data_IF_415014918491
#
_entry.id   IF_415014918491
#
_cell.length_a   1.000
_cell.length_b   1.000
_cell.length_c   1.000
_cell.angle_alpha   90.00
_cell.angle_beta   90.00
_cell.angle_gamma   90.00
#
_symmetry.space_group_name_H-M   'P 1'
#
loop_
_entity.id
_entity.type
_entity.pdbx_description
1 polymer ?
#
# COMPACT_ATOMS: atom_id res chain seq x y z
N UNK A 1 -22.98 69.32 17.75
CA UNK A 1 -23.35 68.49 19.10
C UNK A 1 -22.12 66.72 18.99
N UNK A 2 -21.22 67.03 18.37
CA UNK A 2 -20.81 65.76 19.39
C UNK A 2 -20.06 65.29 20.55
N UNK A 3 -20.90 64.63 21.32
CA UNK A 3 -20.23 64.18 22.46
C UNK A 3 -18.58 63.63 21.94
N UNK A 4 -17.97 64.49 23.26
CA UNK A 4 -16.65 64.45 23.40
C UNK A 4 -15.96 62.68 23.34
N UNK A 5 -14.96 62.41 22.31
CA UNK A 5 -14.75 61.14 22.41
C UNK A 5 -13.10 61.07 23.53
N UNK A 6 -12.77 62.14 23.97
CA UNK A 6 -11.92 62.36 24.71
C UNK A 6 -11.59 61.63 26.37
N UNK A 7 -12.34 60.75 26.44
CA UNK A 7 -12.04 60.54 28.17
C UNK A 7 -12.23 58.65 28.81
N UNK A 8 -12.10 57.90 27.34
CA UNK A 8 -12.46 56.71 27.98
C UNK A 8 -10.72 55.69 27.88
N UNK A 9 -9.91 56.72 27.49
CA UNK A 9 -8.62 55.59 27.03
C UNK A 9 -7.81 55.46 27.76
N UNK A 10 -7.91 55.41 29.33
CA UNK A 10 -6.72 55.55 30.03
C UNK A 10 -6.39 54.38 31.29
N UNK A 11 -7.99 53.89 31.63
CA UNK A 11 -8.10 52.70 32.44
C UNK A 11 -7.77 51.41 32.68
N UNK A 12 -7.55 50.84 30.99
CA UNK A 12 -7.31 49.31 30.94
C UNK A 12 -5.95 48.95 30.73
N UNK A 13 -5.22 49.81 31.07
CA UNK A 13 -3.65 49.15 30.49
C UNK A 13 -2.63 48.30 31.42
N UNK A 14 -3.47 47.38 31.69
CA UNK A 14 -3.13 46.63 32.93
C UNK A 14 -2.72 45.28 32.34
N UNK A 15 -1.21 44.49 32.51
CA UNK A 15 -0.69 43.56 31.60
C UNK A 15 -1.83 42.91 31.70
N UNK A 16 -2.55 41.99 32.95
CA UNK A 16 -3.36 40.98 32.62
C UNK A 16 -4.69 41.53 31.94
N UNK A 17 -5.07 42.80 31.68
CA UNK A 17 -5.88 42.89 30.34
C UNK A 17 -5.85 42.97 29.44
N UNK A 18 -3.92 43.52 29.23
CA UNK A 18 -3.57 42.70 28.02
C UNK A 18 -3.45 41.39 27.59
N UNK A 19 -3.29 40.68 28.35
CA UNK A 19 -3.36 38.98 28.52
C UNK A 19 -4.72 38.54 27.94
N UNK A 20 -6.11 39.19 28.68
CA UNK A 20 -7.43 38.85 28.43
C UNK A 20 -7.71 39.04 27.02
N UNK A 21 -7.56 40.13 26.52
CA UNK A 21 -7.32 40.96 25.29
C UNK A 21 -6.75 39.75 24.18
N UNK A 22 -5.60 39.88 24.15
CA UNK A 22 -5.14 38.38 23.66
C UNK A 22 -5.62 37.14 23.31
N UNK A 23 -6.04 36.98 24.86
CA UNK A 23 -6.65 35.32 24.76
C UNK A 23 -7.88 34.96 23.76
N UNK A 24 -8.54 36.56 23.68
CA UNK A 24 -10.11 36.32 22.76
C UNK A 24 -9.33 35.13 21.09
N UNK A 25 -8.76 35.31 21.19
CA UNK A 25 -8.16 35.00 19.42
C UNK A 25 -7.53 33.42 19.89
N UNK A 26 -7.24 32.67 20.87
CA UNK A 26 -6.99 31.48 21.10
C UNK A 26 -8.36 30.11 21.31
N UNK A 27 -7.52 29.32 20.98
CA UNK A 27 -8.48 27.81 21.54
C UNK A 27 -9.22 28.16 22.82
N UNK A 28 -9.85 27.64 22.76
CA UNK A 28 -10.79 27.53 23.97
C UNK A 28 -10.17 26.87 25.36
N UNK A 29 -9.55 25.76 24.92
CA UNK A 29 -8.61 25.11 25.74
C UNK A 29 -7.14 26.04 26.26
N UNK A 30 -6.91 26.30 25.56
CA UNK A 30 -5.77 27.87 25.80
C UNK A 30 -6.28 28.77 27.04
N UNK A 31 -6.98 29.02 26.61
CA UNK A 31 -8.57 29.79 27.30
C UNK A 31 -8.38 29.63 28.97
N UNK A 32 -8.96 28.48 28.65
CA UNK A 32 -9.22 27.65 30.13
C UNK A 32 -7.47 27.35 30.94
N UNK A 33 -6.77 27.17 30.21
CA UNK A 33 -5.36 26.61 30.85
C UNK A 33 -4.62 28.42 31.45
N UNK A 34 -4.94 29.52 30.41
CA UNK A 34 -4.99 30.90 31.15
C UNK A 34 -5.71 31.06 32.32
N UNK A 35 -6.86 30.70 32.51
CA UNK A 35 -7.78 30.81 33.55
C UNK A 35 -6.74 30.29 35.01
N UNK A 36 -6.66 29.00 34.93
CA UNK A 36 -6.24 28.27 35.37
C UNK A 36 -4.65 29.04 36.31
N UNK A 37 -3.85 29.21 35.40
CA UNK A 37 -2.29 29.46 35.29
C UNK A 37 -3.19 31.35 36.04
N UNK A 38 -4.00 32.10 35.96
CA UNK A 38 -4.16 33.13 36.50
C UNK A 38 -4.05 33.10 38.09
N UNK A 39 -5.19 31.65 38.23
CA UNK A 39 -6.12 31.77 39.77
C UNK A 39 -4.77 30.79 40.11
N UNK A 40 -4.29 29.68 39.82
CA UNK A 40 -3.80 28.69 41.18
C UNK A 40 -1.90 28.54 40.58
N UNK A 41 -1.28 29.33 39.31
CA UNK A 41 -0.05 29.12 39.23
C UNK A 41 -0.11 28.29 37.73
N UNK A 42 1.06 27.85 37.98
CA UNK A 42 1.63 26.95 36.71
C UNK A 42 0.59 25.24 37.27
N UNK A 43 -0.37 24.87 36.31
CA UNK A 43 -0.37 23.33 36.34
C UNK A 43 -0.03 22.35 36.95
N UNK A 44 -1.13 21.72 37.74
CA UNK A 44 -0.20 20.32 38.40
C UNK A 44 -1.27 19.15 37.37
N UNK A 45 -0.65 18.21 37.68
CA UNK A 45 -0.48 16.94 37.01
C UNK A 45 -2.33 16.60 36.34
N UNK A 46 -2.89 16.37 37.63
CA UNK A 46 -4.57 16.62 37.28
C UNK A 46 -5.06 17.64 36.24
N UNK A 47 -4.80 19.04 36.63
CA UNK A 47 -5.13 20.30 35.62
C UNK A 47 -4.17 19.63 34.01
N UNK A 48 -3.24 19.07 33.98
CA UNK A 48 -2.55 18.55 32.68
C UNK A 48 -3.39 17.73 32.24
N UNK A 49 -3.93 16.62 32.82
CA UNK A 49 -4.98 15.28 32.42
C UNK A 49 -5.93 16.51 31.89
N UNK A 50 -6.78 17.45 32.52
CA UNK A 50 -7.70 17.60 31.79
C UNK A 50 -7.90 18.98 31.04
N UNK A 51 -6.26 19.49 30.64
CA UNK A 51 -6.20 20.21 29.49
C UNK A 51 -6.26 19.34 28.54
N UNK A 52 -5.03 18.21 28.68
CA UNK A 52 -5.02 17.26 27.56
C UNK A 52 -6.07 17.04 26.79
N UNK A 53 -7.43 16.49 27.51
CA UNK A 53 -8.84 16.28 27.23
C UNK A 53 -9.68 17.26 26.48
N UNK A 54 -9.28 18.45 26.81
CA UNK A 54 -10.36 19.63 26.72
C UNK A 54 -9.23 19.82 25.15
N UNK A 55 -8.02 19.58 24.81
CA UNK A 55 -7.30 19.90 23.75
C UNK A 55 -7.59 18.94 22.95
N UNK A 56 -8.01 17.55 23.06
CA UNK A 56 -9.03 16.63 22.18
C UNK A 56 -9.75 16.65 21.90
N UNK A 57 -10.42 17.22 22.61
CA UNK A 57 -12.20 17.19 22.45
C UNK A 57 -12.14 18.80 21.01
N UNK A 58 -11.41 19.68 21.39
CA UNK A 58 -11.41 20.55 20.21
C UNK A 58 -11.17 20.16 18.86
N UNK A 59 -10.60 19.34 18.79
CA UNK A 59 -10.09 18.23 18.03
C UNK A 59 -10.71 17.42 17.23
N UNK A 60 -12.24 16.94 17.64
CA UNK A 60 -13.10 16.25 17.68
C UNK A 60 -13.15 14.66 18.62
N UNK A 61 -12.61 14.64 19.35
CA UNK A 61 -13.17 13.77 20.39
C UNK A 61 -14.35 14.36 21.38
N UNK A 62 -14.87 13.60 20.53
CA UNK A 62 -16.87 13.68 21.54
C UNK A 62 -16.92 12.89 22.52
N UNK A 63 -15.77 11.58 23.25
CA UNK A 63 -15.79 11.32 24.21
C UNK A 63 -15.53 12.45 25.74
N UNK A 64 -15.25 13.06 25.66
CA UNK A 64 -14.67 14.04 26.57
C UNK A 64 -15.83 15.19 27.27
N UNK A 65 -16.41 14.64 28.29
CA UNK A 65 -17.51 15.42 28.84
C UNK A 65 -17.14 16.87 29.31
N UNK A 66 -15.65 16.72 29.87
CA UNK A 66 -15.59 18.10 30.51
C UNK A 66 -15.52 18.91 29.31
N UNK A 67 -15.77 20.37 29.44
CA UNK A 67 -16.08 21.79 29.11
C UNK A 67 -14.80 22.60 29.66
N UNK A 68 -14.48 23.56 28.65
CA UNK A 68 -13.38 24.62 28.65
C UNK A 68 -14.30 25.83 29.32
N UNK A 69 -13.60 26.32 30.39
CA UNK A 69 -14.28 27.53 31.38
C UNK A 69 -13.10 28.46 30.73
N UNK A 70 -13.29 29.38 29.46
CA UNK A 70 -12.49 30.83 29.16
C UNK A 70 -12.20 31.62 30.38
N UNK A 71 -11.24 32.36 30.30
CA UNK A 71 -10.61 33.37 30.92
C UNK A 71 -11.79 34.47 31.27
N UNK A 72 -12.12 35.48 31.95
CA UNK A 72 -13.12 36.05 31.74
C UNK A 72 -12.20 37.36 32.99
N UNK A 73 -12.88 38.55 32.75
CA UNK A 73 -12.76 40.29 33.74
C UNK A 73 -12.85 39.68 34.94
N UNK A 74 -13.71 38.68 35.55
CA UNK A 74 -13.86 38.09 36.53
C UNK A 74 -12.64 37.28 37.24
N UNK A 75 -11.75 36.79 36.36
CA UNK A 75 -10.53 36.13 36.84
C UNK A 75 -9.49 37.18 36.93
N UNK A 76 -9.73 37.89 36.36
CA UNK A 76 -8.52 39.26 36.30
C UNK A 76 -8.07 40.27 38.00
N UNK A 77 -7.37 40.76 38.29
CA UNK A 77 -7.01 41.47 39.15
C UNK A 77 -8.39 43.16 39.26
N UNK A 78 -9.14 43.61 39.83
CA UNK A 78 -9.83 44.81 39.72
C UNK A 78 -8.59 45.87 40.47
N UNK A 79 -8.60 46.47 39.02
CA UNK A 79 -7.64 47.93 39.16
C UNK A 79 -9.18 48.67 40.21
N UNK A 80 -8.21 49.27 41.24
CA UNK A 80 -8.34 50.00 42.30
C UNK A 80 -8.77 51.80 41.33
N UNK A 81 -8.22 52.01 40.02
CA UNK A 81 -8.48 52.95 38.94
C UNK A 81 -6.96 54.27 39.30
N UNK A 82 -6.77 54.70 38.75
CA UNK A 82 -5.67 55.86 38.60
C UNK A 82 -6.05 56.20 39.80
N UNK A 83 -5.28 56.03 40.93
CA UNK A 83 -5.11 57.03 42.39
C UNK A 83 -6.02 56.37 43.64
N UNK A 84 -5.89 55.24 43.54
CA UNK A 84 -6.92 54.65 44.76
C UNK A 84 -5.83 53.60 44.77
N UNK A 85 -5.36 53.60 46.36
CA UNK A 85 -4.28 52.69 46.82
C UNK A 85 -5.20 52.40 47.67
N UNK A 86 -5.22 50.88 47.59
CA UNK A 86 -5.80 49.83 48.78
C UNK A 86 -4.66 49.40 49.82
N UNK A 87 -5.13 50.09 50.92
CA UNK A 87 -3.69 50.15 52.00
C UNK A 87 -4.44 48.60 53.37
N UNK A 88 -3.99 47.53 53.57
CA UNK A 88 -4.13 46.73 54.74
C UNK A 88 -3.56 47.39 56.16
N UNK A 89 -4.13 47.72 56.70
CA UNK A 89 -4.24 48.41 58.15
C UNK A 89 -4.00 47.35 59.29
N UNK A 90 -4.78 46.41 59.33
CA UNK A 90 -5.18 45.21 60.53
C UNK A 90 -6.00 43.88 60.08
N UNK A 91 -5.38 43.15 60.73
CA UNK A 91 -6.43 41.89 61.04
C UNK A 91 -6.91 41.50 62.31
N UNK A 92 -7.87 41.82 62.86
CA UNK A 92 -9.32 41.77 64.20
C UNK A 92 -9.69 40.71 64.23
N UNK A 93 -10.08 39.67 65.24
CA UNK A 93 -10.91 39.02 65.45
C UNK A 93 -10.87 37.91 65.07
N UNK A 94 -9.62 37.29 64.95
CA UNK A 94 -9.09 36.11 64.17
C UNK A 94 -9.70 34.97 65.34
N UNK A 95 -10.57 33.94 64.48
CA UNK A 95 -10.63 32.77 65.07
C UNK A 95 -10.45 31.51 64.54
N UNK A 96 -9.92 30.65 65.00
CA UNK A 96 -9.95 29.14 64.23
C UNK A 96 -9.08 29.24 63.22
N UNK A 97 -7.67 30.03 63.39
CA UNK A 97 -6.64 29.93 62.57
C UNK A 97 -5.09 29.03 63.61
N UNK A 98 -4.50 28.09 63.43
CA UNK A 98 -3.68 27.53 63.91
C UNK A 98 -3.84 27.77 65.65
N UNK A 99 -3.04 28.24 66.57
CA UNK A 99 -3.25 28.11 68.11
C UNK A 99 -2.76 29.87 68.75
N UNK A 100 -3.66 30.81 67.31
CA UNK A 100 -3.54 32.19 67.75
C UNK A 100 -4.86 32.23 68.59
N UNK A 101 -4.60 33.28 69.65
CA UNK A 101 -5.67 33.60 70.68
C UNK A 101 -7.15 34.09 70.03
N UNK A 102 -8.02 33.44 70.12
CA UNK A 102 -9.38 33.94 69.86
C UNK A 102 -9.27 35.61 70.00
N UNK A 103 -9.90 36.03 69.44
CA UNK A 103 -10.02 37.76 68.98
C UNK A 103 -9.02 38.56 69.07
N UNK A 104 -7.56 37.75 68.83
CA UNK A 104 -6.16 38.59 68.81
C UNK A 104 -6.17 39.82 67.31
N UNK A 105 -5.69 40.51 67.67
CA UNK A 105 -5.67 42.13 66.58
C UNK A 105 -4.15 42.18 66.65
N UNK A 106 -3.66 42.19 65.03
CA UNK A 106 -2.55 43.11 64.75
C UNK A 106 -3.01 43.82 63.81
N UNK A 107 -2.15 45.02 64.14
CA UNK A 107 -1.82 46.06 63.53
C UNK A 107 -1.01 46.21 61.92
N UNK A 108 -1.10 46.62 60.83
CA UNK A 108 -0.05 47.26 59.95
C UNK A 108 0.32 48.93 60.36
N UNK A 109 1.07 49.23 59.49
CA UNK A 109 1.73 50.54 58.78
C UNK A 109 0.73 51.11 57.98
N UNK A 110 0.03 52.01 57.70
CA UNK A 110 -0.80 52.00 56.20
C UNK A 110 0.08 52.78 55.32
N UNK A 111 1.01 53.26 55.47
CA UNK A 111 2.32 53.66 55.23
C UNK A 111 3.68 53.66 55.50
N UNK A 112 4.28 52.44 55.18
CA UNK A 112 5.64 51.94 55.74
C UNK A 112 5.87 50.42 55.68
N UNK A 113 6.76 50.08 56.39
CA UNK A 113 7.47 48.49 56.30
C UNK A 113 6.69 48.58 58.06
N UNK A 114 6.25 47.19 57.87
CA UNK A 114 5.64 46.67 59.00
C UNK A 114 6.67 45.40 59.28
N UNK A 115 7.19 45.12 60.33
CA UNK A 115 8.15 43.94 60.47
C UNK A 115 7.63 43.12 61.81
N UNK A 116 7.14 41.77 61.39
CA UNK A 116 6.71 41.47 62.62
C UNK A 116 7.55 39.81 62.83
N UNK A 117 8.17 39.95 64.41
CA UNK A 117 9.44 38.91 64.51
C UNK A 117 9.23 38.10 65.94
N UNK A 118 9.50 37.19 66.21
CA UNK A 118 9.38 36.25 67.45
C UNK A 118 9.85 35.05 66.88
N UNK A 119 9.65 34.04 68.27
CA UNK A 119 10.53 32.74 68.15
C UNK A 119 9.56 32.00 67.40
N UNK A 120 10.28 30.75 66.92
CA UNK A 120 9.24 29.73 66.11
C UNK A 120 8.26 29.22 66.78
N UNK A 121 6.96 28.75 66.37
CA UNK A 121 5.89 28.63 66.71
C UNK A 121 4.47 29.65 67.73
N UNK A 122 5.16 31.28 67.66
CA UNK A 122 4.44 31.88 67.77
C UNK A 122 3.22 32.61 67.49
N UNK A 123 2.98 31.69 66.07
CA UNK A 123 1.61 31.96 65.14
C UNK A 123 2.11 32.81 64.16
N UNK A 124 3.34 32.94 63.78
CA UNK A 124 3.47 34.33 62.61
C UNK A 124 2.97 34.11 61.23
N UNK A 125 3.13 32.31 61.38
CA UNK A 125 2.64 32.05 59.54
C UNK A 125 0.92 31.57 59.79
N UNK A 126 0.92 31.59 60.70
CA UNK A 126 -0.74 32.20 60.94
C UNK A 126 -1.35 32.92 60.25
N UNK A 127 -0.81 33.98 60.84
CA UNK A 127 -1.25 35.81 60.28
C UNK A 127 -1.10 35.62 58.85
N UNK A 128 -0.13 34.99 58.02
CA UNK A 128 0.20 34.66 56.68
C UNK A 128 -0.82 34.01 55.67
N UNK A 129 -1.12 32.68 56.49
CA UNK A 129 -2.23 31.93 56.23
C UNK A 129 -3.62 32.12 55.61
N UNK A 130 -3.92 33.21 56.96
CA UNK A 130 -5.18 34.45 56.55
C UNK A 130 -5.29 35.40 55.67
N UNK A 131 -3.72 36.22 55.56
CA UNK A 131 -3.68 36.81 54.11
C UNK A 131 -3.56 36.34 53.30
N UNK A 132 -3.18 35.03 53.17
CA UNK A 132 -2.83 33.76 51.47
C UNK A 132 -4.00 33.37 51.17
N UNK A 133 -5.13 33.08 51.94
CA UNK A 133 -6.30 32.78 51.81
C UNK A 133 -7.09 33.65 51.60
N UNK A 134 -7.56 35.25 52.18
CA UNK A 134 -8.47 36.49 51.62
C UNK A 134 -7.85 36.99 50.77
N UNK A 135 -6.41 37.66 50.84
CA UNK A 135 -5.74 38.46 49.53
C UNK A 135 -5.64 37.64 48.69
N UNK A 136 -5.10 38.17 47.23
CA UNK A 136 -4.45 37.09 46.19
C UNK A 136 -2.93 36.65 46.03
N UNK A 137 -3.28 35.46 46.40
CA UNK A 137 -1.56 34.72 46.34
C UNK A 137 -1.69 33.45 45.83
N UNK A 138 -0.58 33.41 45.04
CA UNK A 138 -0.50 31.86 44.03
C UNK A 138 -0.51 30.94 44.64
N UNK A 139 0.14 30.73 45.82
CA UNK A 139 0.30 29.47 46.77
C UNK A 139 -0.66 30.14 48.09
N UNK A 140 -2.44 30.03 47.89
CA UNK A 140 -3.16 29.96 49.41
C UNK A 140 -3.18 28.60 49.90
N UNK A 141 -2.09 28.60 50.57
CA UNK A 141 -2.02 27.12 51.31
C UNK A 141 -3.26 26.94 52.72
N UNK A 142 -3.42 25.63 52.97
CA UNK A 142 -4.41 25.37 54.00
C UNK A 142 -4.31 26.04 55.04
N UNK A 143 -5.30 26.67 55.81
CA UNK A 143 -5.40 27.02 56.99
C UNK A 143 -6.06 26.08 57.76
N UNK A 144 -4.88 25.40 58.63
CA UNK A 144 -4.78 24.52 59.43
C UNK A 144 -5.84 25.15 60.90
N UNK A 145 -6.77 24.55 61.65
CA UNK A 145 -6.71 24.89 62.89
C UNK A 145 -6.01 24.29 64.11
N UNK A 146 -6.39 24.46 65.23
CA UNK A 146 -5.63 24.37 66.37
C UNK A 146 -5.60 22.77 66.66
N UNK A 147 -4.27 22.40 66.54
CA UNK A 147 -4.17 20.78 66.61
C UNK A 147 -4.53 20.78 68.15
N UNK A 148 -4.35 21.09 69.23
CA UNK A 148 -4.58 20.91 70.53
C UNK A 148 -6.34 21.38 71.19
N UNK A 149 -7.36 21.55 70.18
CA UNK A 149 -8.47 21.91 70.45
C UNK A 149 -9.31 20.73 70.69
N UNK A 150 -9.74 19.76 71.25
CA UNK A 150 -11.40 18.94 71.52
C UNK A 150 -12.39 19.40 70.51
N UNK A 151 -12.25 20.55 70.02
CA UNK A 151 -13.74 20.71 69.34
C UNK A 151 -13.36 21.86 68.26
N UNK A 152 -12.43 21.67 67.42
CA UNK A 152 -11.19 22.82 66.35
C UNK A 152 -12.61 23.23 65.56
N UNK A 153 -12.93 24.61 65.25
CA UNK A 153 -13.55 25.35 64.44
C UNK A 153 -13.44 25.17 63.07
N UNK A 154 -14.29 24.54 62.28
CA UNK A 154 -13.65 23.97 61.13
C UNK A 154 -13.40 25.04 60.05
N UNK A 155 -14.18 26.25 60.35
CA UNK A 155 -14.04 27.35 58.84
C UNK A 155 -13.37 28.62 59.98
N UNK A 156 -12.10 28.80 59.48
CA UNK A 156 -10.94 30.25 59.88
C UNK A 156 -11.80 31.54 59.63
N UNK A 157 -12.24 32.09 60.68
CA UNK A 157 -12.45 34.44 60.35
C UNK A 157 -11.73 34.90 60.74
N UNK A 158 -11.64 36.04 60.43
CA UNK A 158 -11.09 37.11 60.57
C UNK A 158 -11.63 38.38 60.19
N UNK A 159 -11.61 39.31 60.86
CA UNK A 159 -11.87 40.70 59.99
C UNK A 159 -10.03 41.75 59.77
N UNK A 160 -10.58 41.94 58.17
CA UNK A 160 -9.61 42.80 58.08
C UNK A 160 -9.88 44.16 57.65
N UNK A 161 -9.47 44.94 58.35
CA UNK A 161 -9.23 46.29 57.72
C UNK A 161 -8.53 47.24 56.87
N UNK A 162 -8.92 47.70 55.79
CA UNK A 162 -8.20 47.90 54.95
C UNK A 162 -8.43 49.87 54.84
N UNK A 163 -7.79 50.36 54.24
CA UNK A 163 -7.98 51.65 54.34
C UNK A 163 -7.68 52.26 52.39
N UNK A 164 -8.62 53.13 51.94
CA UNK A 164 -8.29 53.94 50.43
C UNK A 164 -7.71 54.98 50.74
N UNK A 165 -6.59 55.38 49.86
CA UNK A 165 -6.61 57.17 49.80
C UNK A 165 -7.13 58.24 50.25
N UNK A 166 -8.34 57.65 49.79
CA UNK A 166 -10.09 58.78 49.76
C UNK A 166 -10.83 59.15 50.99
N UNK A 167 -10.39 57.55 51.49
CA UNK A 167 -11.89 57.42 52.20
C UNK A 167 -11.66 56.42 53.64
N UNK A 168 -12.80 56.67 54.45
CA UNK A 168 -12.51 55.93 55.84
C UNK A 168 -12.28 54.43 55.80
N UNK A 169 -11.41 54.10 56.85
CA UNK A 169 -11.21 52.53 57.26
C UNK A 169 -12.64 51.46 57.00
N UNK A 170 -12.43 50.77 56.42
CA UNK A 170 -13.24 49.84 56.04
C UNK A 170 -13.03 48.28 56.75
N UNK A 171 -13.78 47.79 57.35
CA UNK A 171 -13.50 46.38 57.86
C UNK A 171 -14.25 44.85 57.17
N UNK A 172 -13.24 44.56 56.94
CA UNK A 172 -14.17 43.50 55.93
C UNK A 172 -14.14 41.67 56.59
N UNK A 173 -15.26 41.30 56.61
CA UNK A 173 -15.70 40.24 57.25
C UNK A 173 -14.72 38.57 56.71
N UNK A 174 -14.56 38.31 57.05
CA UNK A 174 -13.44 37.31 55.71
C UNK A 174 -14.18 36.01 56.70
N UNK A 175 -14.32 34.59 55.75
CA UNK A 175 -14.05 33.47 56.18
C UNK A 175 -13.82 32.56 55.28
N UNK A 176 -12.98 31.58 56.04
CA UNK A 176 -12.42 30.69 54.81
C UNK A 176 -13.56 29.66 53.91
N UNK A 177 -13.24 29.42 53.16
CA UNK A 177 -14.42 29.21 51.88
C UNK A 177 -15.49 29.85 51.31
N UNK A 178 -15.20 31.16 52.48
CA UNK A 178 -16.48 32.31 51.83
C UNK A 178 -16.22 32.64 50.38
N UNK A 179 -17.05 33.53 50.07
CA UNK A 179 -17.15 34.60 49.19
C UNK A 179 -15.76 35.47 49.61
N UNK A 180 -14.98 35.57 48.02
CA UNK A 180 -13.73 36.82 48.39
C UNK A 180 -14.47 37.99 48.07
N UNK A 181 -14.05 39.11 49.18
CA UNK A 181 -14.72 40.46 48.49
C UNK A 181 -13.76 40.77 47.73
N UNK A 182 -14.18 41.50 46.81
CA UNK A 182 -13.40 42.04 45.33
C UNK A 182 -12.49 42.74 45.68
N UNK A 183 -12.78 43.98 46.96
CA UNK A 183 -11.27 44.78 47.51
C UNK A 183 -10.30 43.89 47.72
N UNK A 184 -10.69 42.58 49.10
CA UNK A 184 -9.40 41.81 49.05
C UNK A 184 -8.50 41.52 47.77
N UNK A 185 -9.10 41.40 46.55
CA UNK A 185 -8.48 40.66 45.36
C UNK A 185 -7.01 42.18 44.68
N UNK A 186 -7.50 43.13 44.67
CA UNK A 186 -5.92 44.10 44.69
C UNK A 186 -4.78 43.60 45.93
N UNK A 187 -4.87 43.37 46.98
CA UNK A 187 -4.06 42.87 47.40
C UNK A 187 -3.06 41.86 47.49
N UNK A 188 -2.54 41.74 47.05
CA UNK A 188 -1.46 40.50 46.15
C UNK A 188 -0.39 40.52 47.68
N UNK A 189 -0.26 38.75 48.13
CA UNK A 189 0.43 38.02 49.49
C UNK A 189 1.78 37.44 48.69
N UNK A 190 3.04 37.75 48.64
CA UNK A 190 4.47 37.23 48.64
C UNK A 190 4.86 36.55 49.36
N UNK A 191 5.34 35.42 49.19
CA UNK A 191 5.87 34.94 49.87
C UNK A 191 7.79 33.75 49.09
N UNK A 192 7.72 33.01 50.10
CA UNK A 192 9.03 32.44 49.79
C UNK A 192 8.44 31.29 48.76
N UNK A 193 7.18 30.79 48.78
CA UNK A 193 6.79 29.76 48.01
C UNK A 193 6.29 30.38 46.11
N UNK A 194 6.26 31.92 46.38
CA UNK A 194 5.71 32.39 45.38
C UNK A 194 7.47 32.51 44.53
N UNK A 195 8.50 33.15 45.38
CA UNK A 195 9.71 33.01 45.07
C UNK A 195 10.13 32.06 44.46
N UNK A 196 9.88 30.48 44.76
CA UNK A 196 10.60 29.50 44.35
C UNK A 196 10.46 29.45 42.83
N UNK A 197 9.24 29.62 42.39
CA UNK A 197 8.87 29.44 40.99
C UNK A 197 9.85 30.05 40.32
N UNK A 198 10.55 31.89 40.61
CA UNK A 198 11.62 32.66 40.13
C UNK A 198 12.65 32.22 40.05
N UNK A 199 13.22 31.42 41.38
CA UNK A 199 14.70 30.90 41.30
C UNK A 199 14.82 30.15 40.87
N UNK A 200 14.01 28.41 40.68
CA UNK A 200 14.69 27.50 39.51
C UNK A 200 14.78 27.54 38.64
N UNK A 201 14.51 28.51 37.46
CA UNK A 201 14.80 27.89 35.95
C UNK A 201 16.02 29.11 35.74
N UNK A 202 17.03 28.71 34.98
CA UNK A 202 17.95 29.33 34.70
C UNK A 202 18.00 30.76 33.98
N UNK A 203 18.68 32.12 34.72
CA UNK A 203 18.94 33.29 34.25
C UNK A 203 17.83 33.84 32.68
N UNK A 204 17.22 34.62 33.94
CA UNK A 204 17.55 36.21 33.03
C UNK A 204 15.81 37.40 33.50
N UNK A 205 16.64 38.67 34.23
CA UNK A 205 15.33 39.25 34.47
C UNK A 205 14.99 39.06 36.39
N UNK A 206 15.56 39.70 37.54
CA UNK A 206 15.26 39.40 38.43
C UNK A 206 14.19 40.28 39.44
N UNK A 207 13.28 40.89 38.44
CA UNK A 207 12.00 41.06 38.97
C UNK A 207 10.98 40.56 37.84
N UNK A 208 9.73 39.86 37.72
CA UNK A 208 8.87 40.31 37.24
C UNK A 208 7.44 40.36 37.43
N UNK A 209 7.08 41.95 37.04
CA UNK A 209 5.80 42.63 37.37
C UNK A 209 4.29 41.23 37.39
N UNK A 210 3.50 41.87 38.34
CA UNK A 210 2.25 39.94 38.25
C UNK A 210 1.45 40.29 36.79
N UNK A 211 1.83 39.17 35.54
CA UNK A 211 0.92 38.86 34.41
C UNK A 211 1.89 38.54 33.30
N UNK A 212 3.32 38.48 33.59
CA UNK A 212 4.32 38.73 32.33
C UNK A 212 5.04 37.32 32.39
N UNK A 213 4.68 36.84 33.32
CA UNK A 213 4.99 35.11 33.37
C UNK A 213 4.13 34.17 32.73
N UNK A 214 2.75 34.69 32.85
CA UNK A 214 2.10 34.29 32.49
C UNK A 214 1.68 33.10 30.55
N UNK A 215 2.29 34.53 29.95
CA UNK A 215 2.56 33.63 28.41
C UNK A 215 3.92 32.55 28.39
N UNK A 216 5.05 32.85 29.73
CA UNK A 216 5.87 31.68 29.70
C UNK A 216 5.41 30.59 30.24
N UNK A 217 4.20 30.55 31.41
CA UNK A 217 3.61 29.46 31.90
C UNK A 217 2.65 28.74 31.05
N UNK A 218 2.39 29.45 29.93
CA UNK A 218 1.24 28.99 28.98
C UNK A 218 2.30 28.27 27.79
N UNK A 219 3.19 29.23 27.48
CA UNK A 219 3.89 28.00 26.33
C UNK A 219 5.12 26.73 26.83
N UNK A 220 5.15 27.06 28.03
CA UNK A 220 5.26 25.50 29.39
C UNK A 220 4.54 24.36 29.02
N UNK A 221 2.72 24.92 29.19
CA UNK A 221 1.76 23.84 28.96
C UNK A 221 1.70 23.53 27.68
N UNK A 222 1.97 24.09 26.62
CA UNK A 222 1.60 23.42 25.25
C UNK A 222 2.72 23.12 24.87
N UNK A 223 4.16 23.04 25.17
CA UNK A 223 4.79 22.09 25.37
C UNK A 223 5.02 20.97 25.83
N UNK A 224 4.49 20.10 27.51
CA UNK A 224 3.91 19.35 27.87
C UNK A 224 2.64 19.10 27.16
N UNK A 225 2.24 19.62 26.83
CA UNK A 225 0.87 18.74 26.33
C UNK A 225 1.45 18.28 24.79
N UNK A 226 2.53 19.43 24.02
CA UNK A 226 2.58 18.48 22.46
C UNK A 226 3.64 17.23 22.94
N UNK A 227 4.60 16.98 24.25
CA UNK A 227 4.64 16.13 24.10
C UNK A 227 4.08 14.61 24.66
N UNK A 228 2.95 14.97 25.54
CA UNK A 228 2.04 13.44 25.63
C UNK A 228 1.72 13.09 24.84
N UNK A 229 0.93 14.54 23.56
CA UNK A 229 0.38 14.11 22.56
C UNK A 229 1.59 13.13 21.26
N UNK A 230 2.74 13.80 21.57
CA UNK A 230 3.74 12.94 20.70
C UNK A 230 4.01 11.47 20.99
N UNK A 231 4.20 11.10 22.16
CA UNK A 231 4.21 9.55 22.68
C UNK A 231 3.39 9.12 22.57
N UNK A 232 1.70 9.45 23.06
CA UNK A 232 0.81 8.92 22.32
C UNK A 232 0.44 8.52 20.85
N UNK A 233 0.82 9.08 20.05
CA UNK A 233 1.26 9.19 18.82
C UNK A 233 2.08 8.11 18.35
N UNK A 234 3.51 8.35 19.21
CA UNK A 234 4.44 7.09 19.33
C UNK A 234 4.04 5.94 19.14
N UNK A 235 2.64 5.18 20.30
CA UNK A 235 2.39 4.44 20.93
C UNK A 235 1.16 3.93 19.83
N UNK A 236 0.21 4.99 19.79
CA UNK A 236 -0.75 3.95 18.46
C UNK A 236 -0.26 3.99 17.29
N UNK A 237 1.40 4.74 16.40
CA UNK A 237 1.88 4.06 15.59
C UNK A 237 2.44 2.69 15.72
N UNK A 238 2.88 2.48 17.15
CA UNK A 238 3.27 1.29 17.03
C UNK A 238 2.11 -0.26 17.19
N UNK A 239 1.27 0.39 17.16
CA UNK A 239 -0.29 -1.08 17.33
C UNK A 239 -0.63 -0.87 16.07
N UNK A 240 -0.11 0.19 14.49
CA UNK A 240 -0.45 -0.35 13.74
C UNK A 240 -0.15 -1.32 13.16
N UNK A 241 -0.83 -2.53 12.44
CA UNK A 241 -0.34 -3.81 11.64
C UNK A 241 0.48 -3.66 10.20
N UNK A 242 1.58 -3.90 10.70
CA UNK A 242 2.79 -4.01 9.80
C UNK A 242 2.46 -4.09 8.29
N UNK A 243 1.37 -5.13 8.06
CA UNK A 243 0.63 -4.92 6.78
C UNK A 243 0.49 -3.83 6.31
N UNK A 244 0.46 -2.67 6.77
CA UNK A 244 -0.01 -1.17 6.16
C UNK A 244 1.52 -0.39 6.20
N UNK A 245 2.70 -1.12 6.49
CA UNK A 245 3.59 -0.78 5.57
C UNK A 245 4.55 -0.60 4.77
N UNK A 246 3.43 -2.06 4.39
CA UNK A 246 4.45 -2.47 3.34
C UNK A 246 3.24 -3.53 2.49
N UNK A 247 2.21 -2.92 2.26
CA UNK A 247 1.35 -2.98 1.26
C UNK A 247 1.38 -4.16 0.43
N UNK A 248 0.96 -5.22 0.71
CA UNK A 248 0.86 -6.63 -0.29
C UNK A 248 -0.37 -5.85 -1.48
N UNK A 249 -1.83 -5.04 -1.58
CA UNK A 249 -1.93 -5.07 -2.40
C UNK A 249 -1.99 -4.53 -3.48
N UNK A 250 -2.03 -4.79 -4.71
CA UNK A 250 -2.09 -3.50 -6.12
C UNK A 250 -2.40 -2.13 -6.32
N UNK A 251 -1.99 -1.38 -6.41
CA UNK A 251 -2.59 0.27 -6.00
C UNK A 251 -3.56 0.42 -7.46
N UNK A 252 -3.34 -0.40 -8.09
CA UNK A 252 -3.83 -0.56 -9.66
C UNK A 252 -5.71 -1.17 -9.34
N UNK A 253 -5.52 -1.84 -8.23
CA UNK A 253 -7.32 -2.80 -8.09
C UNK A 253 -8.02 -1.57 -7.10
N UNK A 254 -9.33 -1.55 -7.11
CA UNK A 254 -10.61 -0.68 -6.54
C UNK A 254 -10.26 -1.08 -4.96
N UNK A 255 -9.72 -1.96 -4.95
CA UNK A 255 -9.30 -2.67 -2.82
C UNK A 255 -8.57 -1.81 -2.70
N UNK A 256 -7.49 -2.35 -3.00
CA UNK A 256 -5.68 -2.01 -2.73
C UNK A 256 -6.00 -0.39 -3.08
N UNK A 257 -6.69 0.39 -3.78
CA UNK A 257 -6.50 1.95 -3.51
C UNK A 257 -7.59 2.49 -2.44
N UNK A 258 -8.45 1.35 -2.25
CA UNK A 258 -9.45 1.61 -1.07
C UNK A 258 -8.52 1.15 0.65
N UNK A 259 -7.82 0.15 0.74
CA UNK A 259 -6.97 -0.22 1.35
C UNK A 259 -5.53 1.06 1.62
N UNK A 260 -5.49 1.54 0.38
CA UNK A 260 -4.35 2.10 0.97
C UNK A 260 -5.09 4.11 1.39
N UNK A 261 -5.88 4.11 1.15
CA UNK A 261 -6.62 5.22 1.74
C UNK A 261 -7.69 5.34 2.86
N UNK A 262 -7.29 4.14 3.65
CA UNK A 262 -8.37 4.34 5.12
C UNK A 262 -8.08 5.35 5.41
N UNK A 263 -9.40 5.59 5.91
CA UNK A 263 -9.40 6.93 7.37
C UNK A 263 -10.33 6.39 8.22
N UNK A 264 -10.57 6.95 9.35
CA UNK A 264 -11.35 7.05 10.23
C UNK A 264 -12.71 6.42 10.71
N UNK A 265 -12.95 7.25 9.14
CA UNK A 265 -14.47 7.63 8.81
C UNK A 265 -15.15 6.61 7.80
N UNK A 266 -14.23 5.75 7.47
CA UNK A 266 -14.41 4.65 5.72
C UNK A 266 -14.76 3.67 6.91
N UNK A 267 -16.27 3.58 5.71
CA UNK A 267 -17.19 2.60 5.61
C UNK A 267 -16.68 1.45 5.34
N UNK A 268 -16.30 0.00 6.33
CA UNK A 268 -15.60 -1.02 5.75
C UNK A 268 -16.82 -1.87 5.40
N UNK A 269 -17.78 -1.22 5.31
CA UNK A 269 -18.87 -2.12 4.69
C UNK A 269 -18.79 -2.68 3.27
N UNK A 270 -18.68 -1.07 2.59
CA UNK A 270 -18.17 -0.86 1.59
C UNK A 270 -16.98 -1.39 0.58
N UNK A 271 -15.96 -1.62 1.76
CA UNK A 271 -14.92 -2.36 1.35
C UNK A 271 -14.96 -4.14 1.52
N UNK A 272 -16.18 -4.56 1.81
CA UNK A 272 -16.32 -6.03 1.72
C UNK A 272 -16.56 -6.51 0.35
N UNK A 273 -15.83 -7.32 -0.38
CA UNK A 273 -16.06 -7.43 -1.66
C UNK A 273 -17.22 -8.57 -1.76
N UNK A 274 -18.39 -8.01 -2.46
CA UNK A 274 -19.79 -8.78 -2.97
C UNK A 274 -19.82 -10.47 -3.42
N UNK A 275 -18.82 -10.55 -4.01
CA UNK A 275 -17.81 -12.10 -4.32
C UNK A 275 -16.74 -12.49 -3.70
N UNK A 276 -17.04 -13.61 -2.54
CA UNK A 276 -16.01 -14.08 -1.68
C UNK A 276 -14.65 -14.85 -2.86
N UNK A 277 -13.62 -15.04 -2.57
CA UNK A 277 -12.82 -15.85 -3.50
C UNK A 277 -13.05 -16.95 -3.18
N UNK A 278 -13.19 -17.92 -4.06
CA UNK A 278 -13.63 -19.12 -4.07
C UNK A 278 -12.33 -19.88 -4.13
N UNK A 279 -12.28 -21.18 -4.35
CA UNK A 279 -11.44 -22.74 -5.01
C UNK A 279 -11.29 -22.31 -6.15
N UNK A 280 -12.50 -21.92 -7.13
CA UNK A 280 -12.20 -22.26 -8.20
C UNK A 280 -11.18 -20.60 -8.89
N UNK A 281 -11.14 -19.40 -7.86
CA UNK A 281 -10.14 -18.55 -8.78
C UNK A 281 -9.31 -19.10 -7.98
N UNK A 282 -8.98 -19.59 -6.52
CA UNK A 282 -7.19 -20.25 -5.96
C UNK A 282 -6.66 -21.17 -6.95
N UNK A 283 -7.22 -22.11 -7.49
CA UNK A 283 -7.06 -23.04 -8.84
C UNK A 283 -6.28 -21.89 -10.50
N UNK A 284 -7.36 -20.83 -10.89
CA UNK A 284 -7.30 -19.84 -11.99
C UNK A 284 -5.60 -19.35 -11.35
N UNK A 285 -5.73 -18.38 -10.24
CA UNK A 285 -4.61 -17.95 -9.78
C UNK A 285 -3.78 -18.69 -9.67
N UNK A 286 -3.41 -20.04 -9.44
CA UNK A 286 -2.13 -20.47 -9.71
C UNK A 286 -1.60 -21.25 -10.92
N UNK A 287 -2.65 -21.37 -12.03
CA UNK A 287 -2.64 -21.54 -13.53
C UNK A 287 -2.05 -20.13 -13.86
N UNK A 288 -2.60 -19.33 -13.87
CA UNK A 288 -2.13 -17.64 -14.10
C UNK A 288 -0.71 -17.72 -13.68
N UNK A 289 -0.03 -17.92 -12.77
CA UNK A 289 1.21 -17.93 -11.99
C UNK A 289 1.87 -18.38 -12.95
N UNK A 290 1.72 -19.82 -12.78
CA UNK A 290 2.35 -20.90 -13.74
C UNK A 290 2.48 -20.70 -15.26
N UNK A 291 1.49 -20.03 -16.01
CA UNK A 291 1.47 -19.70 -17.23
C UNK A 291 2.34 -18.31 -17.59
N UNK A 292 2.48 -17.27 -16.51
CA UNK A 292 3.23 -15.93 -16.60
C UNK A 292 4.47 -16.26 -16.23
N UNK A 293 4.91 -17.08 -15.71
CA UNK A 293 6.09 -17.74 -15.27
C UNK A 293 7.02 -18.41 -16.48
N UNK A 294 6.42 -18.96 -17.53
CA UNK A 294 6.91 -19.39 -18.66
C UNK A 294 6.71 -17.95 -19.77
N UNK A 295 7.96 -18.08 -20.56
CA UNK A 295 8.30 -16.81 -21.91
C UNK A 295 7.00 -17.18 -22.82
N UNK A 296 6.28 -16.14 -22.66
CA UNK A 296 5.09 -16.52 -23.75
C UNK A 296 5.56 -16.55 -25.20
N UNK A 297 7.09 -16.33 -25.64
CA UNK A 297 7.57 -16.74 -26.96
C UNK A 297 7.66 -17.92 -27.07
N UNK A 298 7.76 -18.67 -26.26
CA UNK A 298 8.16 -20.31 -26.21
C UNK A 298 6.87 -20.86 -25.93
N UNK A 299 6.04 -20.78 -25.35
CA UNK A 299 5.13 -21.24 -25.02
C UNK A 299 4.11 -20.91 -26.11
N UNK A 300 4.03 -19.62 -27.10
CA UNK A 300 3.58 -19.24 -27.87
C UNK A 300 4.40 -19.81 -29.60
N UNK A 301 5.37 -20.23 -29.28
CA UNK A 301 5.98 -21.23 -30.52
C UNK A 301 6.12 -22.64 -30.57
N UNK A 302 5.78 -23.34 -29.03
CA UNK A 302 5.24 -24.68 -28.59
C UNK A 302 4.04 -24.90 -29.17
N UNK A 303 3.13 -23.63 -29.09
CA UNK A 303 1.23 -24.02 -29.82
C UNK A 303 1.59 -23.90 -30.94
N UNK A 304 2.28 -23.53 -31.85
CA UNK A 304 2.28 -23.39 -32.96
C UNK A 304 3.22 -24.03 -33.94
N UNK A 305 3.72 -24.71 -33.24
CA UNK A 305 4.70 -25.88 -33.65
C UNK A 305 3.61 -27.08 -33.28
N UNK A 306 3.18 -27.39 -32.44
CA UNK A 306 1.95 -28.48 -32.57
C UNK A 306 0.89 -28.49 -33.04
N UNK A 307 0.18 -26.94 -33.74
CA UNK A 307 -0.47 -27.13 -34.38
C UNK A 307 -0.16 -27.20 -36.17
N UNK A 308 0.96 -26.87 -36.38
CA UNK A 308 1.91 -26.93 -37.80
C UNK A 308 1.88 -28.46 -37.67
N UNK A 309 2.13 -29.56 -36.74
CA UNK A 309 2.24 -30.67 -36.33
C UNK A 309 0.80 -31.27 -37.07
N UNK A 310 -0.36 -30.87 -36.16
CA UNK A 310 -1.73 -31.83 -36.40
C UNK A 310 -1.69 -31.09 -38.28
N UNK A 311 -1.65 -30.10 -38.65
CA UNK A 311 -1.45 -29.84 -39.65
C UNK A 311 -1.06 -30.73 -40.80
N UNK A 312 0.02 -30.73 -40.45
CA UNK A 312 0.87 -32.18 -41.16
C UNK A 312 0.11 -33.45 -41.51
N UNK A 313 -0.20 -33.86 -40.05
CA UNK A 313 -1.08 -35.04 -39.97
C UNK A 313 -1.73 -35.29 -40.59
N UNK A 314 -3.16 -34.18 -41.11
CA UNK A 314 -4.20 -34.11 -41.74
C UNK A 314 -3.81 -33.92 -43.13
N UNK A 315 -2.79 -33.78 -43.58
CA UNK A 315 -2.52 -33.74 -45.02
C UNK A 315 -2.12 -34.77 -45.47
N UNK A 316 -1.29 -35.36 -44.36
CA UNK A 316 -1.10 -36.69 -45.10
C UNK A 316 -1.58 -37.55 -44.63
N UNK A 317 -2.55 -37.87 -44.14
CA UNK A 317 -4.01 -38.29 -44.01
C UNK A 317 -5.19 -38.40 -45.36
N UNK A 318 -5.32 -37.05 -45.39
CA UNK A 318 -5.67 -36.73 -46.65
C UNK A 318 -4.75 -37.51 -48.19
N UNK A 319 -3.56 -37.34 -47.98
CA UNK A 319 -3.28 -37.88 -49.33
C UNK A 319 -2.76 -39.52 -49.37
N UNK A 320 -3.30 -39.85 -47.83
CA UNK A 320 -3.21 -41.41 -48.17
C UNK A 320 -4.59 -42.21 -48.53
N UNK A 321 -5.65 -41.51 -47.78
CA UNK A 321 -7.05 -41.57 -48.75
C UNK A 321 -7.44 -41.31 -49.94
N UNK A 322 -6.40 -40.35 -50.79
CA UNK A 322 -6.72 -39.85 -52.19
C UNK A 322 -5.68 -41.66 -52.71
N UNK A 323 -4.67 -41.37 -52.42
CA UNK A 323 -3.94 -42.70 -52.61
C UNK A 323 -4.43 -43.99 -53.16
N UNK A 324 -5.73 -44.48 -51.37
CA UNK A 324 -6.27 -45.59 -51.49
C UNK A 324 -7.82 -45.31 -51.59
N UNK A 325 -8.12 -44.41 -52.08
CA UNK A 325 -9.91 -44.10 -53.13
C UNK A 325 -10.53 -45.67 -53.74
N UNK A 326 -10.92 -45.75 -53.72
CA UNK A 326 -12.19 -46.88 -54.79
C UNK A 326 -11.55 -46.61 -55.74
N UNK A 327 -11.18 -45.67 -56.63
CA UNK A 327 -11.09 -45.03 -57.93
C UNK A 327 -9.67 -45.44 -58.54
N UNK A 328 -8.35 -45.06 -57.47
CA UNK A 328 -7.21 -45.18 -57.67
C UNK A 328 -7.01 -46.70 -57.62
N UNK A 329 -7.53 -47.77 -56.56
CA UNK A 329 -7.64 -49.02 -56.36
C UNK A 329 -7.76 -49.91 -57.82
N UNK A 330 -9.40 -49.03 -58.10
CA UNK A 330 -10.21 -49.65 -59.48
C UNK A 330 -8.93 -48.93 -60.85
N UNK A 331 -7.96 -48.45 -60.54
CA UNK A 331 -7.58 -47.80 -61.98
C UNK A 331 -6.16 -48.94 -61.68
N UNK A 332 -5.44 -49.12 -60.33
CA UNK A 332 -4.40 -49.99 -60.20
C UNK A 332 -4.78 -51.48 -60.97
N UNK A 333 -5.61 -51.84 -60.45
CA UNK A 333 -6.43 -52.85 -60.56
C UNK A 333 -6.35 -53.10 -62.64
N UNK A 334 -6.83 -52.31 -62.98
CA UNK A 334 -7.23 -52.26 -64.81
C UNK A 334 -6.06 -52.07 -65.40
N UNK A 335 -5.39 -51.42 -64.74
CA UNK A 335 -3.58 -51.53 -65.23
C UNK A 335 -2.63 -52.61 -65.30
N UNK A 336 -3.16 -53.69 -63.95
CA UNK A 336 -2.66 -54.98 -63.61
C UNK A 336 -2.96 -55.82 -64.38
N UNK A 337 -4.23 -55.73 -64.66
CA UNK A 337 -4.98 -56.66 -65.83
C UNK A 337 -4.36 -56.50 -67.14
N UNK A 338 -4.83 -55.27 -67.81
CA UNK A 338 -4.35 -54.81 -68.95
C UNK A 338 -2.93 -55.06 -68.96
N UNK A 339 -1.66 -55.23 -68.27
CA UNK A 339 -0.30 -55.69 -68.32
C UNK A 339 -0.17 -57.26 -68.38
N UNK A 340 -1.32 -58.12 -67.92
CA UNK A 340 -1.43 -59.27 -67.97
C UNK A 340 -1.87 -60.04 -69.54
N UNK A 341 -3.40 -59.07 -69.40
CA UNK A 341 -3.85 -59.20 -70.86
C UNK A 341 -2.82 -59.46 -71.89
N UNK A 342 -1.69 -58.36 -71.87
CA UNK A 342 -0.67 -57.83 -73.08
C UNK A 342 0.18 -58.74 -72.62
N UNK A 343 0.74 -59.29 -71.78
CA UNK A 343 1.87 -60.43 -71.62
C UNK A 343 1.27 -61.60 -72.18
N UNK A 344 -0.26 -62.01 -72.35
CA UNK A 344 -0.66 -62.96 -72.58
C UNK A 344 -0.74 -63.36 -73.94
N UNK A 345 -0.96 -61.88 -74.56
CA UNK A 345 -1.11 -61.68 -76.16
C UNK A 345 0.42 -61.78 -76.88
N UNK A 346 1.30 -61.22 -75.83
CA UNK A 346 2.83 -61.48 -76.45
C UNK A 346 3.25 -62.88 -76.02
N UNK A 347 3.35 -63.61 -75.57
CA UNK A 347 3.53 -64.73 -75.83
C UNK A 347 2.54 -66.15 -76.11
N UNK A 348 1.27 -65.60 -76.91
CA UNK A 348 0.69 -66.04 -78.19
C UNK A 348 1.13 -65.95 -79.38
N UNK A 349 1.27 -64.22 -79.35
CA UNK A 349 1.83 -64.12 -80.93
C UNK A 349 3.19 -64.87 -80.60
N UNK A 350 3.79 -64.68 -79.29
CA UNK A 350 5.63 -65.25 -79.56
C UNK A 350 5.33 -67.20 -79.99
N UNK A 351 4.56 -67.89 -79.77
CA UNK A 351 4.03 -68.91 -79.77
C UNK A 351 3.55 -69.18 -81.18
N UNK A 352 2.83 -68.67 -81.67
CA UNK A 352 2.22 -68.49 -83.08
C UNK A 352 3.42 -68.49 -83.91
N UNK A 353 4.59 -67.29 -83.74
CA UNK A 353 5.55 -67.25 -84.86
C UNK A 353 6.63 -67.81 -84.71
N UNK A 354 6.58 -68.89 -83.75
CA UNK A 354 7.95 -69.61 -83.84
C UNK A 354 7.26 -71.05 -84.06
N UNK A 355 5.78 -71.51 -83.94
CA UNK A 355 5.25 -73.05 -84.03
C UNK A 355 5.71 -73.72 -85.22
N UNK A 356 6.31 -73.22 -85.83
CA UNK A 356 7.16 -73.84 -87.40
C UNK A 356 8.46 -73.93 -87.48
N UNK A 357 9.16 -73.97 -86.01
CA UNK A 357 10.38 -74.26 -85.70
C UNK A 357 10.85 -76.13 -85.44
N UNK A 358 11.80 -76.25 -85.63
CA UNK A 358 12.40 -77.68 -85.52
C UNK A 358 12.03 -77.76 -83.61
N UNK A 359 12.33 -77.08 -82.68
CA UNK A 359 12.56 -77.23 -81.06
C UNK A 359 10.67 -76.69 -80.71
N UNK A 360 10.21 -77.23 -79.94
CA UNK A 360 8.97 -76.93 -79.06
C UNK A 360 9.06 -75.58 -77.69
N UNK A 361 8.30 -74.67 -77.70
CA UNK A 361 8.64 -73.95 -76.86
C UNK A 361 9.72 -72.65 -76.90
N UNK A 362 9.84 -72.35 -78.67
CA UNK A 362 10.39 -71.30 -78.83
C UNK A 362 9.69 -69.96 -78.83
N UNK A 363 10.29 -68.94 -77.85
CA UNK A 363 9.81 -67.90 -78.06
C UNK A 363 8.62 -67.91 -76.50
N UNK A 364 8.76 -68.98 -76.04
CA UNK A 364 7.95 -69.16 -74.38
C UNK A 364 8.93 -68.64 -73.08
N UNK A 365 8.60 -67.65 -72.24
CA UNK A 365 8.88 -67.42 -71.04
C UNK A 365 10.05 -68.11 -70.61
N UNK A 366 10.14 -69.53 -70.47
CA UNK A 366 11.71 -70.34 -70.40
C UNK A 366 12.50 -69.82 -71.32
N UNK A 367 12.11 -70.49 -72.55
CA UNK A 367 12.90 -69.63 -73.89
C UNK A 367 14.00 -68.55 -73.53
N UNK A 368 12.62 -67.61 -73.57
CA UNK A 368 13.32 -66.39 -73.78
C UNK A 368 13.76 -65.96 -72.27
N UNK A 369 13.98 -66.32 -70.80
CA UNK A 369 15.00 -66.56 -69.68
C UNK A 369 16.29 -67.31 -70.41
N UNK A 370 16.47 -68.23 -71.17
CA UNK A 370 17.45 -68.72 -71.78
C UNK A 370 18.20 -67.81 -72.62
N UNK A 371 17.23 -67.11 -73.47
CA UNK A 371 18.19 -66.71 -74.53
C UNK A 371 18.60 -65.24 -73.90
N UNK A 372 18.08 -64.30 -73.03
CA UNK A 372 18.15 -63.42 -72.60
C UNK A 372 19.66 -63.53 -71.76
N UNK A 373 19.54 -64.42 -70.96
CA UNK A 373 20.49 -65.04 -70.47
C UNK A 373 21.88 -65.66 -70.66
N UNK A 374 21.70 -66.13 -71.90
CA UNK A 374 22.85 -66.18 -73.06
C UNK A 374 22.94 -64.77 -73.99
N UNK A 375 22.21 -64.02 -73.76
CA UNK A 375 22.65 -62.59 -74.37
C UNK A 375 23.36 -61.81 -73.23
N UNK A 376 23.13 -61.75 -71.72
CA UNK A 376 23.58 -61.58 -70.66
C UNK A 376 25.34 -61.91 -70.38
N UNK A 377 25.25 -62.72 -70.78
CA UNK A 377 26.36 -63.85 -70.64
C UNK A 377 27.56 -63.15 -71.80
N UNK A 378 26.89 -63.38 -73.41
CA UNK A 378 27.71 -62.90 -74.17
C UNK A 378 27.90 -61.49 -73.81
N UNK A 379 27.37 -60.42 -73.87
CA UNK A 379 27.69 -59.24 -73.22
C UNK A 379 28.95 -59.20 -72.22
N UNK A 380 29.23 -60.35 -71.36
CA UNK A 380 30.07 -60.23 -70.49
C UNK A 380 31.37 -60.81 -70.70
N UNK A 381 31.03 -61.97 -71.70
CA UNK A 381 32.27 -62.72 -72.12
C UNK A 381 32.89 -62.22 -73.44
N UNK A 382 32.69 -61.30 -74.50
CA UNK A 382 33.21 -60.97 -75.56
C UNK A 382 34.12 -59.22 -75.21
N UNK A 383 34.38 -58.99 -75.43
CA UNK A 383 35.09 -57.54 -75.43
C UNK A 383 34.31 -56.05 -75.65
N UNK A 384 33.72 -55.26 -74.91
CA UNK A 384 32.86 -54.51 -74.57
C UNK A 384 32.64 -53.93 -75.67
N UNK A 385 31.15 -53.98 -76.41
CA UNK A 385 30.58 -53.37 -77.32
C UNK A 385 29.69 -54.28 -78.73
N UNK A 386 30.42 -55.63 -78.48
CA UNK A 386 30.16 -56.94 -79.68
C UNK A 386 28.28 -56.85 -79.79
N UNK A 387 27.99 -56.52 -80.64
CA UNK A 387 26.73 -56.69 -80.64
C UNK A 387 25.58 -58.11 -80.89
N UNK A 388 24.88 -58.23 -79.83
CA UNK A 388 24.26 -59.76 -80.24
C UNK A 388 22.65 -59.59 -80.88
N UNK A 389 22.76 -60.69 -81.66
CA UNK A 389 23.52 -61.78 -81.91
C UNK A 389 25.04 -61.48 -83.32
N UNK A 390 25.83 -62.10 -82.76
CA UNK A 390 27.00 -61.38 -83.98
C UNK A 390 26.37 -62.27 -85.19
N UNK A 391 27.60 -61.23 -85.79
CA UNK A 391 27.54 -61.44 -87.19
C UNK A 391 27.93 -62.52 -88.10
N UNK A 392 27.32 -62.98 -89.10
CA UNK A 392 28.19 -64.54 -89.52
C UNK A 392 29.41 -64.41 -89.78
N UNK A 393 29.64 -65.83 -89.15
CA UNK A 393 31.01 -66.66 -89.66
C UNK A 393 31.96 -66.29 -88.15
N UNK A 394 30.87 -65.65 -86.97
CA UNK A 394 31.65 -65.67 -85.64
C UNK A 394 31.23 -66.70 -84.88
N UNK A 395 32.11 -67.42 -83.71
CA UNK A 395 31.87 -68.65 -83.14
C UNK A 395 30.97 -67.82 -82.08
N UNK A 396 29.49 -68.32 -82.04
CA UNK A 396 28.80 -68.34 -81.16
C UNK A 396 29.12 -69.28 -80.15
N UNK A 397 29.08 -68.98 -78.68
CA UNK A 397 29.36 -69.70 -77.31
C UNK A 397 28.22 -70.93 -77.61
N UNK A 398 28.43 -71.67 -75.90
CA UNK A 398 27.98 -73.31 -76.03
C UNK A 398 26.29 -73.13 -76.01
N UNK A 399 25.51 -72.87 -77.91
CA UNK A 399 24.37 -73.26 -77.91
C UNK A 399 24.67 -73.21 -79.08
N UNK A 400 24.79 -75.14 -79.20
CA UNK A 400 24.97 -75.12 -80.96
C UNK A 400 23.73 -75.19 -82.18
N UNK A 401 22.82 -74.56 -81.61
CA UNK A 401 21.50 -74.97 -82.18
C UNK A 401 20.69 -73.63 -83.47
N UNK A 402 21.90 -72.16 -83.28
CA UNK A 402 20.88 -71.29 -84.09
C UNK A 402 22.21 -70.65 -85.12
N UNK A 403 23.02 -71.09 -85.17
CA UNK A 403 23.51 -70.77 -86.57
C UNK A 403 24.04 -72.03 -87.32
N UNK A 404 23.24 -71.91 -88.63
CA UNK A 404 23.26 -72.27 -90.03
C UNK A 404 23.45 -71.00 -90.90
N UNK A 405 25.05 -71.41 -91.71
CA UNK A 405 25.69 -70.34 -92.50
C UNK A 405 24.71 -70.86 -93.44
N UNK A 406 23.77 -69.68 -94.20
CA UNK A 406 23.25 -69.43 -95.44
C UNK A 406 21.84 -69.18 -94.83
N UNK A 407 21.41 -67.72 -94.83
CA UNK A 407 20.15 -67.17 -95.16
C UNK A 407 20.81 -65.65 -94.80
N UNK A 408 20.33 -65.09 -95.98
CA UNK A 408 21.12 -63.42 -96.01
C UNK A 408 19.56 -62.90 -95.31
N UNK A 409 19.09 -62.31 -94.32
CA UNK A 409 18.30 -61.08 -93.87
C UNK A 409 18.78 -59.61 -94.34
N UNK A 410 17.85 -59.30 -95.04
CA UNK A 410 17.96 -58.03 -95.52
C UNK A 410 17.04 -57.11 -94.30
N UNK A 411 17.43 -56.33 -93.40
CA UNK A 411 17.09 -55.95 -92.63
C UNK A 411 15.79 -54.79 -92.78
N UNK A 412 14.37 -55.03 -91.99
CA UNK A 412 13.24 -53.75 -92.68
C UNK A 412 13.86 -52.80 -91.95
N UNK A 413 14.01 -51.73 -92.62
CA UNK A 413 14.16 -50.20 -92.12
C UNK A 413 12.83 -49.63 -91.98
N UNK A 414 12.60 -49.82 -90.75
CA UNK A 414 11.67 -48.57 -90.20
C UNK A 414 11.65 -47.28 -90.64
N UNK A 415 11.33 -46.93 -92.02
CA UNK A 415 11.17 -45.39 -92.30
C UNK A 415 9.62 -44.83 -91.86
N UNK A 416 10.40 -44.47 -90.61
CA UNK A 416 9.07 -43.33 -89.86
C UNK A 416 9.04 -41.98 -91.18
N UNK A 417 7.60 -42.00 -91.57
CA UNK A 417 7.30 -40.36 -92.50
C UNK A 417 6.56 -40.08 -91.32
N UNK A 418 6.48 -38.83 -91.08
CA UNK A 418 5.53 -38.16 -90.28
C UNK A 418 3.76 -38.09 -90.59
N UNK A 419 2.80 -38.14 -90.12
CA UNK A 419 1.82 -38.26 -89.93
C UNK A 419 0.63 -39.39 -89.59
N UNK A 420 0.79 -40.61 -89.89
CA UNK A 420 0.00 -41.59 -89.93
C UNK A 420 -0.02 -42.74 -88.30
N UNK A 421 -0.72 -43.44 -88.06
CA UNK A 421 -0.55 -43.77 -86.82
C UNK A 421 -1.40 -44.99 -87.11
N UNK A 422 -0.59 -45.76 -87.61
CA UNK A 422 -0.53 -47.47 -87.77
C UNK A 422 0.40 -48.01 -88.80
N UNK A 423 1.20 -48.99 -88.49
CA UNK A 423 1.76 -49.56 -89.31
C UNK A 423 0.93 -50.94 -90.43
N UNK A 424 1.56 -50.90 -91.19
CA UNK A 424 0.94 -52.24 -92.52
C UNK A 424 2.13 -52.77 -93.00
N UNK A 425 2.28 -54.23 -92.40
CA UNK A 425 3.18 -55.10 -92.77
C UNK A 425 3.23 -55.79 -94.58
N UNK A 426 3.95 -55.61 -95.41
CA UNK A 426 3.60 -55.94 -96.61
C UNK A 426 4.90 -57.02 -97.01
N UNK A 427 3.84 -58.65 -96.85
CA UNK A 427 4.76 -59.84 -97.30
C UNK A 427 5.92 -59.69 -98.47
N UNK A 428 6.99 -60.41 -98.52
CA UNK A 428 7.85 -61.00 -99.41
C UNK A 428 8.49 -62.26 -99.35
N UNK A 429 8.07 -62.90 -100.35
CA UNK A 429 8.18 -64.67 -100.70
C UNK A 429 9.54 -65.00 -100.23
N UNK A 430 10.08 -65.86 -99.57
CA UNK A 430 11.18 -66.73 -100.03
C UNK A 430 11.49 -67.90 -101.37
N UNK A 431 12.66 -67.92 -101.91
CA UNK A 431 12.90 -68.76 -103.00
C UNK A 431 13.96 -69.71 -102.47
N UNK A 432 13.78 -70.36 -101.99
CA UNK A 432 15.20 -71.76 -102.12
C UNK A 432 15.21 -72.41 -103.36
N UNK A 433 16.91 -72.53 -104.16
CA UNK A 433 17.20 -73.45 -104.69
C UNK A 433 18.42 -74.01 -104.65
N UNK A 434 18.33 -75.65 -104.55
CA UNK A 434 18.81 -76.94 -103.81
C UNK A 434 20.29 -76.40 -104.63
N UNK A 435 21.33 -76.39 -104.24
CA UNK A 435 22.63 -77.67 -104.67
C UNK A 435 23.82 -77.33 -102.95
#
# INVERSE_FOLDING_TARGET
MMPDIANIEKSDDTVPMRILAWSANRPLWQRDALRRIVLNGYPDEAAFEELLALCKKEHGDETVALVARPLSKDHLPVDPGVGESVSLSGIANVSGVNQLATGQTLNFEESGLTIIYGQNGTGKSGYTRILKRACRSRHAGEVMPDVYSASPTRTAKAELKISRASGAAETVAWEDEGQTEEMLSAITVFDRDAASVHVQKKNEVWFRPFGLDIPDDLAGVCQEIKARLTAEKETLEQTRNSVFDNPIWSSRSALGKALSSLRHDTDVAALTPKTAFSNADEARLIKLQSDLAQDPAVAAQAQRDYAAQLDQLETYLKRIEQTLNDEALQALHATKKSADDMRMAANTAAHDAFSGLALEGVGEPVWRTLWESARSYSQVAKETGAAFPPSQGDICGPVPLLCRPKCSFRPLSVRRRPGFSSPVLSGGDADCRSH
#
